data_IF_914165262893
#
_entry.id   IF_914165262893
#
_cell.length_a   1.000
_cell.length_b   1.000
_cell.length_c   1.000
_cell.angle_alpha   90.00
_cell.angle_beta   90.00
_cell.angle_gamma   90.00
#
_symmetry.space_group_name_H-M   'P 1'
#
loop_
_entity.id
_entity.type
_entity.pdbx_description
1 polymer ?
#
# COMPACT_ATOMS: atom_id res chain seq x y z
N UNK A 1 -5.90 -10.14 6.24
CA UNK A 1 -4.84 -10.69 6.41
C UNK A 1 -4.11 -9.50 6.44
N UNK A 2 -2.99 -9.70 6.75
CA UNK A 2 -1.57 -8.90 7.72
C UNK A 2 -0.25 -9.01 5.89
N UNK A 3 -0.07 -7.81 5.51
CA UNK A 3 1.17 -7.59 4.65
C UNK A 3 1.68 -6.43 4.58
N UNK A 4 3.38 -6.96 4.22
CA UNK A 4 4.35 -5.62 4.08
C UNK A 4 4.02 -4.78 2.87
N UNK A 5 4.05 -3.45 2.73
CA UNK A 5 3.96 -2.87 1.93
C UNK A 5 4.83 -1.56 1.76
N UNK A 6 5.59 -1.60 0.53
CA UNK A 6 7.06 -1.29 0.86
C UNK A 6 6.06 0.27 -0.37
N UNK A 7 6.45 1.77 0.16
CA UNK A 7 6.16 2.85 -0.28
C UNK A 7 7.00 3.48 -1.11
N UNK A 8 7.31 3.09 -2.29
CA UNK A 8 8.63 3.94 -2.56
C UNK A 8 7.88 5.27 -3.73
N UNK A 9 7.98 6.73 -3.26
CA UNK A 9 7.05 7.84 -3.75
C UNK A 9 8.34 8.86 -4.60
N UNK A 10 7.77 8.91 -5.30
CA UNK A 10 8.89 10.11 -5.98
C UNK A 10 8.74 9.12 -7.22
N UNK A 11 8.04 8.01 -7.69
CA UNK A 11 8.34 7.34 -9.32
C UNK A 11 7.79 7.89 -10.43
N UNK A 12 8.50 7.74 -11.18
CA UNK A 12 7.85 8.13 -12.52
C UNK A 12 6.46 7.51 -12.92
N UNK A 13 5.92 6.05 -12.26
CA UNK A 13 5.06 5.46 -12.71
C UNK A 13 4.48 4.81 -11.75
N UNK A 14 2.68 4.90 -11.27
CA UNK A 14 2.56 3.88 -10.93
C UNK A 14 2.35 2.85 -10.60
N UNK A 15 2.53 1.65 -9.89
CA UNK A 15 2.74 0.23 -9.72
C UNK A 15 2.75 -0.31 -9.02
N UNK A 16 2.72 -1.42 -8.60
CA UNK A 16 2.27 -2.92 -7.43
C UNK A 16 2.93 -3.70 -7.92
N UNK A 17 4.09 -4.24 -7.20
CA UNK A 17 5.12 -5.43 -7.42
C UNK A 17 4.66 -6.16 -6.16
N UNK A 18 4.66 -7.42 -6.34
CA UNK A 18 3.98 -8.31 -5.33
C UNK A 18 5.72 -8.90 -5.48
N UNK A 19 6.18 -8.96 -4.14
CA UNK A 19 7.35 -9.64 -3.65
C UNK A 19 7.34 -11.00 -3.49
N UNK A 20 8.12 -11.84 -2.57
CA UNK A 20 7.90 -12.89 -1.72
C UNK A 20 6.61 -13.24 -0.54
N UNK A 21 5.82 -13.99 -0.72
CA UNK A 21 5.30 -13.65 0.30
C UNK A 21 4.33 -12.48 0.66
N UNK A 22 4.09 -11.93 1.72
CA UNK A 22 3.05 -10.52 2.12
C UNK A 22 3.76 -9.81 2.11
N UNK A 23 5.20 -9.42 0.83
CA UNK A 23 5.39 -7.96 1.05
C UNK A 23 5.17 -7.84 -0.38
N UNK A 24 4.80 -6.64 -0.68
CA UNK A 24 4.51 -5.44 -1.60
C UNK A 24 5.19 -4.76 -1.28
N UNK A 25 5.76 -3.59 -2.88
CA UNK A 25 6.29 -2.76 -2.96
C UNK A 25 5.49 -1.73 -4.15
N UNK A 26 4.92 -0.70 -2.94
CA UNK A 26 3.68 -0.01 -4.27
C UNK A 26 4.47 1.25 -4.25
N UNK A 27 4.65 1.91 -5.73
CA UNK A 27 5.43 3.10 -6.51
C UNK A 27 4.45 3.83 -7.27
N UNK A 28 4.80 4.85 -6.16
CA UNK A 28 3.65 5.90 -6.35
C UNK A 28 4.43 7.13 -6.99
N UNK A 29 3.81 7.97 -8.11
CA UNK A 29 4.57 9.07 -8.26
C UNK A 29 4.35 10.44 -7.89
N UNK A 30 3.08 10.03 -6.79
CA UNK A 30 3.24 11.24 -5.40
C UNK A 30 4.26 11.23 -4.66
N UNK A 31 4.05 12.32 -4.85
CA UNK A 31 5.29 13.09 -3.69
C UNK A 31 5.17 12.41 -2.08
N UNK A 32 6.04 12.58 -1.89
CA UNK A 32 6.06 11.86 -0.08
C UNK A 32 5.51 13.20 1.09
N UNK A 33 4.33 13.59 0.45
CA UNK A 33 3.48 14.42 1.85
C UNK A 33 2.46 13.34 2.44
N UNK A 34 3.19 13.50 3.59
CA UNK A 34 2.35 12.41 4.44
C UNK A 34 0.66 12.54 3.81
N UNK A 35 -0.09 11.42 3.54
CA UNK A 35 -1.44 11.56 3.15
C UNK A 35 -1.49 11.41 1.34
N UNK A 36 -1.10 11.95 0.71
CA UNK A 36 -0.94 11.81 -0.95
C UNK A 36 -0.43 10.27 -1.31
N UNK A 37 0.43 10.21 -0.57
CA UNK A 37 1.34 8.62 -1.15
C UNK A 37 0.25 7.56 -0.23
N UNK A 38 -0.43 7.79 1.44
CA UNK A 38 -1.60 6.81 1.63
C UNK A 38 -2.65 6.86 1.07
N UNK A 39 -3.11 7.04 0.60
CA UNK A 39 -4.38 7.70 -0.61
C UNK A 39 -4.03 7.12 -2.08
N UNK A 40 -3.19 7.18 -2.23
CA UNK A 40 -2.23 6.66 -3.70
C UNK A 40 -2.54 5.19 -3.31
N UNK A 41 -1.56 4.22 -2.34
CA UNK A 41 -1.64 3.28 -1.48
C UNK A 41 -2.87 2.39 -1.40
N UNK A 42 -4.05 3.18 -0.74
CA UNK A 42 -5.04 2.50 -0.28
C UNK A 42 -5.94 2.38 -1.61
N UNK A 43 -6.16 3.31 -2.73
CA UNK A 43 -6.49 3.41 -3.81
C UNK A 43 -6.20 2.30 -4.82
N UNK A 44 -4.49 2.01 -4.51
CA UNK A 44 -4.47 0.73 -5.57
C UNK A 44 -4.72 -0.53 -5.02
N UNK A 45 -4.19 -0.30 -3.57
CA UNK A 45 -4.49 -1.78 -3.23
C UNK A 45 -5.99 -2.39 -3.14
N UNK A 46 -6.98 -1.45 -3.20
CA UNK A 46 -8.88 -1.61 -2.93
C UNK A 46 -8.56 -1.95 -4.53
N UNK A 47 -8.28 -1.22 -5.43
CA UNK A 47 -8.57 -1.85 -6.95
C UNK A 47 -7.77 -3.18 -7.15
N UNK A 48 -6.47 -3.42 -6.50
CA UNK A 48 -5.65 -4.95 -6.52
C UNK A 48 -6.33 -5.89 -6.06
N UNK A 49 -6.46 -5.95 -4.20
CA UNK A 49 -7.73 -6.75 -3.52
C UNK A 49 -9.04 -6.69 -3.64
N UNK A 50 -9.91 -6.04 -4.08
CA UNK A 50 -11.22 -5.42 -4.03
C UNK A 50 -11.90 -5.61 -3.13
N UNK A 51 -10.65 -5.31 -1.73
CA UNK A 51 -11.25 -5.14 -0.37
C UNK A 51 -10.95 -4.13 0.48
N UNK A 52 -11.47 -4.20 1.65
CA UNK A 52 -10.98 -2.71 2.10
C UNK A 52 -9.26 -3.25 3.26
N UNK A 53 -8.45 -2.30 2.74
CA UNK A 53 -7.31 -2.63 3.48
C UNK A 53 -7.03 -1.32 4.29
N UNK A 54 -6.15 -1.41 5.87
CA UNK A 54 -6.18 -0.35 6.72
C UNK A 54 -4.61 -0.54 7.03
N UNK A 55 -4.49 0.52 6.81
CA UNK A 55 -2.57 1.00 7.21
C UNK A 55 -2.55 0.75 9.00
N UNK A 56 -2.71 -0.49 9.82
CA UNK A 56 -2.04 -0.48 11.16
C UNK A 56 -0.85 -0.23 11.67
N UNK A 57 0.35 0.05 11.42
CA UNK A 57 2.12 0.44 11.13
C UNK A 57 2.38 0.65 10.26
N UNK A 58 3.84 1.90 10.52
CA UNK A 58 4.23 2.28 9.53
C UNK A 58 3.59 3.42 9.13
N UNK A 59 2.92 4.60 9.65
CA UNK A 59 2.55 5.50 9.31
C UNK A 59 3.80 7.05 8.90
N UNK A 60 4.98 6.79 9.34
CA UNK A 60 5.78 7.46 9.41
C UNK A 60 7.25 7.06 8.78
N UNK A 61 6.93 5.46 8.40
CA UNK A 61 7.77 4.89 7.42
C UNK A 61 7.67 4.77 5.67
N UNK A 62 8.87 4.30 5.57
CA UNK A 62 8.75 3.59 3.63
C UNK A 62 8.02 2.59 3.84
N UNK A 63 8.43 1.69 4.75
CA UNK A 63 7.63 0.00 4.92
C UNK A 63 6.41 0.47 6.03
N UNK A 64 5.07 -0.19 5.51
CA UNK A 64 3.64 0.13 5.99
C UNK A 64 3.44 -1.67 6.38
N UNK A 65 2.70 -1.70 7.29
CA UNK A 65 2.23 -3.03 7.51
C UNK A 65 0.55 -2.35 7.23
N UNK A 66 -0.19 -3.23 6.59
CA UNK A 66 -1.27 -2.90 5.77
C UNK A 66 -2.28 -4.47 6.49
N UNK A 67 -3.31 -3.89 6.80
CA UNK A 67 -4.49 -5.29 7.33
C UNK A 67 -4.94 -5.31 6.06
N UNK A 68 -5.52 -6.19 5.28
CA UNK A 68 -6.69 -6.56 4.72
C UNK A 68 -7.63 -7.26 5.07
N UNK A 69 -8.78 -6.31 4.87
CA UNK A 69 -9.76 -7.24 5.59
C UNK A 69 -10.68 -8.21 4.19
N UNK A 70 -10.90 -9.48 5.11
CA UNK A 70 -11.28 -10.12 4.57
C UNK A 70 -13.09 -10.32 4.58
N UNK A 71 -13.71 -9.30 3.78
CA UNK A 71 -15.61 -9.22 3.85
C UNK A 71 -15.27 -10.82 3.34
N UNK A 72 -15.75 -11.69 4.25
CA UNK A 72 -16.94 -12.49 3.97
C UNK A 72 -18.10 -12.15 5.28
N UNK A 73 -19.02 -12.52 4.31
CA UNK A 73 -20.41 -11.95 5.03
C UNK A 73 -20.99 -12.91 4.10
#
# INVERSE_FOLDING_TARGET
>A
MRITVEVKAGSKKDGVIQGEGDHYIVRVKAQRKKGKANIAVLKLLKKHFGRQARIVSGLTSTTKIVEVEDKSY
#
